data_IF_830771816939
#
_entry.id   IF_830771816939
#
_cell.length_a   1.000
_cell.length_b   1.000
_cell.length_c   1.000
_cell.angle_alpha   90.00
_cell.angle_beta   90.00
_cell.angle_gamma   90.00
#
_symmetry.space_group_name_H-M   'P 1'
#
loop_
_entity.id
_entity.type
_entity.pdbx_description
1 polymer ?
#
# COMPACT_ATOMS: atom_id res chain seq x y z
N UNK A 1 -9.33 -6.96 -9.94
CA UNK A 1 -8.71 -6.57 -8.54
C UNK A 1 -7.42 -7.25 -8.42
N UNK A 2 -6.82 -8.34 -9.28
CA UNK A 2 -5.45 -8.94 -9.50
C UNK A 2 -4.40 -7.42 -9.53
N UNK A 3 -4.33 -6.64 -10.43
CA UNK A 3 -3.80 -5.21 -10.75
C UNK A 3 -3.64 -4.60 -9.68
N UNK A 4 -4.59 -4.29 -8.98
CA UNK A 4 -4.82 -3.45 -7.96
C UNK A 4 -3.94 -3.72 -6.44
N UNK A 5 -3.78 -5.23 -6.18
CA UNK A 5 -2.86 -5.64 -4.92
C UNK A 5 -0.96 -5.05 -5.60
N UNK A 6 -0.79 -5.55 -7.26
CA UNK A 6 0.36 -5.40 -7.39
C UNK A 6 0.98 -3.62 -7.12
N UNK A 7 -0.12 -2.99 -7.56
CA UNK A 7 -0.32 -1.31 -7.30
C UNK A 7 -0.04 -1.29 -5.81
N UNK A 8 -0.30 -1.74 -5.04
CA UNK A 8 -0.23 -1.44 -3.28
C UNK A 8 1.01 -1.79 -3.05
N UNK A 9 1.61 -3.01 -3.59
CA UNK A 9 3.20 -3.59 -3.53
C UNK A 9 3.90 -2.60 -3.69
N UNK A 10 3.87 -2.11 -4.91
CA UNK A 10 5.01 -0.81 -5.50
C UNK A 10 4.42 0.25 -4.81
N UNK A 11 3.93 0.65 -3.84
CA UNK A 11 3.91 1.67 -3.03
C UNK A 11 2.71 2.57 -3.56
N UNK A 12 2.53 2.45 -4.49
CA UNK A 12 1.29 3.35 -4.58
C UNK A 12 0.07 3.39 -3.80
N UNK A 13 -0.77 4.82 -3.68
CA UNK A 13 -1.72 5.35 -2.60
C UNK A 13 -2.58 4.85 -2.94
N UNK A 14 -3.81 4.18 -1.62
CA UNK A 14 -5.02 3.52 -2.41
C UNK A 14 -6.13 3.90 -3.35
N UNK A 15 -5.85 5.47 -3.15
CA UNK A 15 -6.72 6.23 -3.60
C UNK A 15 -6.18 6.16 -5.39
N UNK A 16 -5.23 6.04 -5.55
CA UNK A 16 -4.45 6.22 -7.05
C UNK A 16 -4.69 4.61 -7.65
N UNK A 17 -4.78 3.68 -6.75
CA UNK A 17 -5.21 2.24 -6.95
C UNK A 17 -6.75 2.13 -7.29
N UNK A 18 -7.45 2.78 -6.21
CA UNK A 18 -8.72 2.82 -6.66
C UNK A 18 -8.95 3.53 -7.77
N UNK A 19 -8.69 4.56 -8.50
CA UNK A 19 -9.12 5.65 -9.70
C UNK A 19 -8.38 4.66 -10.65
N UNK A 20 -7.58 4.11 -10.89
CA UNK A 20 -6.68 3.39 -11.83
C UNK A 20 -7.21 2.03 -11.93
N UNK A 21 -7.87 1.26 -11.39
CA UNK A 21 -8.80 0.02 -11.58
C UNK A 21 -10.50 0.24 -11.64
N UNK A 22 -10.63 1.43 -11.60
CA UNK A 22 -11.91 1.99 -11.96
C UNK A 22 -12.89 1.98 -11.23
N UNK A 23 -12.72 2.02 -10.03
CA UNK A 23 -13.61 2.84 -8.38
C UNK A 23 -13.85 4.07 -8.88
N UNK A 24 -14.82 4.70 -8.39
CA UNK A 24 -15.11 6.23 -8.18
C UNK A 24 -14.41 6.61 -6.66
N UNK A 25 -14.16 5.85 -5.81
CA UNK A 25 -14.20 6.07 -4.40
C UNK A 25 -12.93 5.03 -3.57
N UNK A 26 -11.79 5.37 -3.27
CA UNK A 26 -11.05 4.51 -2.32
C UNK A 26 -11.74 3.55 -1.25
N UNK A 27 -13.17 4.24 -0.39
CA UNK A 27 -13.38 3.25 0.74
C UNK A 27 -14.28 2.12 -0.61
N UNK A 28 -15.39 2.63 -1.40
CA UNK A 28 -15.74 1.35 -2.06
C UNK A 28 -14.64 0.63 -2.45
N UNK A 29 -13.36 0.40 -3.02
CA UNK A 29 -12.00 -0.47 -3.28
C UNK A 29 -12.03 -0.61 -2.54
N UNK A 30 -11.51 -0.02 -0.50
CA UNK A 30 -11.26 -1.00 0.42
C UNK A 30 -12.24 -2.11 0.62
N UNK A 31 -13.68 -1.89 0.76
CA UNK A 31 -14.16 -3.09 1.30
C UNK A 31 -14.28 -4.24 0.05
N UNK A 32 -14.20 -3.60 -1.06
CA UNK A 32 -14.50 -4.89 -1.84
C UNK A 32 -12.95 -5.43 -1.98
N UNK A 33 -12.05 -4.95 -1.95
CA UNK A 33 -10.89 -5.57 -1.67
C UNK A 33 -10.50 -6.74 -0.38
N UNK A 34 -11.51 -5.65 0.65
CA UNK A 34 -11.47 -7.07 1.80
C UNK A 34 -12.39 -8.44 1.69
N UNK A 35 -13.10 -8.02 1.13
CA UNK A 35 -13.83 -8.84 0.28
C UNK A 35 -13.52 -10.37 -0.25
N UNK A 36 -12.19 -9.88 -1.71
CA UNK A 36 -11.76 -10.74 -2.27
C UNK A 36 -10.43 -11.55 -1.23
N UNK A 37 -9.95 -10.42 -0.66
CA UNK A 37 -8.62 -11.28 -0.21
C UNK A 37 -8.47 -11.21 1.49
N UNK A 38 -9.26 -11.38 2.08
CA UNK A 38 -9.95 -11.43 3.33
C UNK A 38 -9.02 -10.60 4.39
N UNK A 39 -8.32 -9.39 3.71
CA UNK A 39 -7.78 -8.53 4.40
C UNK A 39 -7.82 -7.04 3.84
N UNK A 40 -7.79 -5.95 4.44
CA UNK A 40 -7.51 -4.64 4.11
C UNK A 40 -6.77 -4.39 3.00
N UNK A 41 -6.50 -3.58 2.10
CA UNK A 41 -5.36 -3.03 1.22
C UNK A 41 -4.09 -2.03 2.08
N UNK A 42 -4.73 -1.48 3.08
CA UNK A 42 -3.63 -1.29 3.84
C UNK A 42 -2.79 -1.88 4.59
N UNK A 43 -2.69 -3.16 4.87
CA UNK A 43 -1.96 -4.16 5.61
C UNK A 43 -1.01 -4.35 4.09
N UNK A 44 -1.42 -4.81 3.22
CA UNK A 44 -0.53 -5.17 1.56
C UNK A 44 0.35 -3.75 1.79
N UNK A 45 0.01 -2.41 2.05
CA UNK A 45 0.51 -1.24 1.49
C UNK A 45 1.48 -1.07 3.02
N UNK A 46 0.97 -1.28 4.61
CA UNK A 46 2.35 -1.49 4.84
C UNK A 46 3.29 -2.73 5.34
N UNK A 47 2.96 -3.69 4.54
CA UNK A 47 3.84 -4.85 4.27
C UNK A 47 5.46 -4.13 2.59
N UNK A 48 4.61 -3.43 2.03
CA UNK A 48 5.28 -2.67 0.90
C UNK A 48 5.91 -1.87 1.87
N UNK A 49 5.77 -1.08 2.55
CA UNK A 49 7.03 -0.29 3.37
C UNK A 49 7.70 -1.06 4.17
N UNK A 50 7.53 -1.68 5.05
CA UNK A 50 8.43 -2.55 5.72
C UNK A 50 9.41 -2.79 4.89
N UNK A 51 8.96 -3.47 3.53
CA UNK A 51 10.03 -4.23 2.65
C UNK A 51 11.27 -2.90 2.25
N UNK A 52 10.30 -1.60 2.27
CA UNK A 52 11.21 -0.71 1.95
C UNK A 52 12.09 0.14 2.86
N UNK A 53 12.15 -0.29 4.29
CA UNK A 53 13.08 -0.43 5.10
C UNK A 53 14.10 -1.26 5.16
N UNK A 54 13.47 -2.38 5.50
CA UNK A 54 14.27 -3.62 5.55
C UNK A 54 15.57 -3.42 4.58
N UNK A 55 15.17 -2.81 3.08
CA UNK A 55 16.82 -2.68 2.65
C UNK A 55 17.40 -1.71 2.73
N UNK A 56 16.94 -0.58 2.84
CA UNK A 56 17.85 0.57 3.85
C UNK A 56 18.22 0.17 5.27
N UNK A 57 17.65 -0.65 5.37
CA UNK A 57 18.73 -1.30 6.91
C UNK A 57 19.56 -2.10 7.05
N UNK A 58 19.91 -2.56 6.25
CA UNK A 58 21.26 -3.80 5.77
C UNK A 58 22.13 -2.72 6.36
N UNK A 59 22.99 -1.44 6.86
CA UNK A 59 23.83 -0.45 7.81
C UNK A 59 22.59 -0.31 8.74
N UNK A 60 23.35 -0.63 10.02
CA UNK A 60 23.25 0.32 11.04
C UNK A 60 22.44 1.71 11.07
N UNK A 61 21.36 1.60 12.07
CA UNK A 61 21.13 2.91 12.89
C UNK A 61 19.51 3.03 12.89
N UNK A 62 19.44 2.78 14.66
CA UNK A 62 18.35 4.34 14.65
C UNK A 62 17.39 4.90 13.81
N UNK A 63 16.17 4.04 14.15
CA UNK A 63 14.96 5.08 13.96
C UNK A 63 15.14 6.50 14.18
N UNK A 64 14.74 7.15 12.42
CA UNK A 64 14.43 8.29 12.32
C UNK A 64 13.76 8.80 11.43
N UNK A 65 12.86 8.92 11.40
CA UNK A 65 12.13 9.81 10.09
C UNK A 65 11.64 9.12 8.97
N UNK A 66 10.55 8.95 8.98
CA UNK A 66 9.40 9.08 8.16
C UNK A 66 9.16 9.76 6.69
N UNK A 67 9.15 10.23 5.49
CA UNK A 67 8.96 11.27 4.40
C UNK A 67 7.27 11.27 4.90
N UNK A 68 6.92 12.43 4.93
CA UNK A 68 5.61 13.23 5.19
C UNK A 68 5.52 13.11 3.38
N UNK A 69 4.92 12.77 2.67
CA UNK A 69 4.40 13.82 1.14
C UNK A 69 3.78 15.04 1.34
N UNK A 70 4.79 15.98 0.65
CA UNK A 70 4.33 17.44 0.47
C UNK A 70 3.20 17.64 -0.38
#
# INVERSE_FOLDING_TARGET
MIEARRLILKGETLSQVAFQVGYASASRFSREYTRLYGQPPSMDKKAASDRWDDTAAGRSATSLMRPHAA
#
